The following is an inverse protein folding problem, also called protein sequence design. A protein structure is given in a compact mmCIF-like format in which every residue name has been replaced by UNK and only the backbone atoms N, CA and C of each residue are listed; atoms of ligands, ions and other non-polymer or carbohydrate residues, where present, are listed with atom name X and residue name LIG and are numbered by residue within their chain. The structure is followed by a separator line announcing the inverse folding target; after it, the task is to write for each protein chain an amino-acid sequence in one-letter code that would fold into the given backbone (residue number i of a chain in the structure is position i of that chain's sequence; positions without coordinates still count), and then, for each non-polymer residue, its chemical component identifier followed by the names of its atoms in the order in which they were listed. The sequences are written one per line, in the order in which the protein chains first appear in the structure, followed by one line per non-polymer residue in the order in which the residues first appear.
data_IF_837335916628
#
_entry.id   IF_837335916628
#
_cell.length_a   1.000
_cell.length_b   1.000
_cell.length_c   1.000
_cell.angle_alpha   90.00
_cell.angle_beta   90.00
_cell.angle_gamma   90.00
#
_symmetry.space_group_name_H-M   'P 1'
#
loop_
_entity.id
_entity.type
_entity.pdbx_description
1 polymer ?
#
# COMPACT_ATOMS: atom_id res chain seq x y z
N UNK A 1 -23.62 -15.64 4.24
CA UNK A 1 -23.08 -15.86 2.71
C UNK A 1 -21.58 -15.37 3.02
N UNK A 2 -20.47 -16.13 2.68
CA UNK A 2 -19.28 -15.70 2.71
C UNK A 2 -19.41 -14.66 1.09
N UNK A 3 -18.69 -13.65 1.36
CA UNK A 3 -19.17 -12.41 0.37
C UNK A 3 -17.45 -13.11 -0.45
N UNK A 4 -17.99 -12.77 -2.14
CA UNK A 4 -16.76 -13.04 -2.92
C UNK A 4 -15.66 -12.87 -2.90
N UNK A 5 -15.48 -11.61 -2.16
CA UNK A 5 -14.07 -10.90 -1.67
C UNK A 5 -13.24 -11.64 -0.49
N UNK A 6 -13.83 -12.61 0.67
CA UNK A 6 -13.46 -13.74 1.65
C UNK A 6 -12.09 -14.05 1.07
N UNK A 7 -11.66 -14.94 -0.47
CA UNK A 7 -10.65 -15.43 -0.75
C UNK A 7 -9.45 -14.26 -0.91
N UNK A 8 -10.21 -12.74 -1.58
CA UNK A 8 -9.11 -11.79 -2.22
C UNK A 8 -8.49 -11.26 -0.30
N UNK A 9 -9.58 -11.13 0.53
CA UNK A 9 -9.19 -10.11 1.86
C UNK A 9 -8.47 -11.09 2.22
N UNK A 10 -8.78 -12.46 2.79
CA UNK A 10 -7.50 -13.51 3.38
C UNK A 10 -6.08 -13.41 2.54
N UNK A 11 -6.12 -13.45 1.20
CA UNK A 11 -5.16 -13.19 0.58
C UNK A 11 -4.39 -12.19 0.63
N UNK A 12 -4.55 -10.89 1.33
CA UNK A 12 -4.06 -9.89 1.75
C UNK A 12 -3.30 -9.91 2.79
N UNK A 13 -4.23 -10.36 3.63
CA UNK A 13 -4.67 -10.64 5.12
C UNK A 13 -3.06 -11.46 5.61
N UNK A 14 -2.80 -12.31 4.81
CA UNK A 14 -1.70 -13.57 4.83
C UNK A 14 -0.26 -12.95 4.52
N UNK A 15 -0.63 -12.16 3.92
CA UNK A 15 1.03 -11.30 2.65
C UNK A 15 1.82 -10.91 3.59
N UNK A 16 2.66 -11.37 4.89
CA UNK A 16 3.13 -10.65 5.98
C UNK A 16 4.36 -9.66 5.18
N UNK A 17 4.98 -9.92 4.28
CA UNK A 17 5.65 -8.82 3.46
C UNK A 17 4.73 -7.68 3.18
N UNK A 18 3.17 -7.01 4.04
CA UNK A 18 3.15 -5.88 3.64
C UNK A 18 3.30 -5.09 4.90
N UNK A 19 3.41 -5.74 5.92
CA UNK A 19 3.53 -4.90 6.97
C UNK A 19 4.44 -5.09 8.24
N UNK A 20 5.76 -5.98 7.19
CA UNK A 20 7.08 -6.68 8.18
C UNK A 20 7.80 -5.29 7.97
N UNK A 21 8.06 -4.85 8.83
CA UNK A 21 9.37 -3.84 9.41
C UNK A 21 8.73 -2.58 9.82
N UNK A 22 7.31 -2.19 9.63
CA UNK A 22 6.24 -1.31 9.81
C UNK A 22 6.40 -1.30 11.41
N UNK A 23 5.63 0.05 12.17
CA UNK A 23 5.05 0.04 13.15
C UNK A 23 3.49 -0.38 13.50
N UNK A 24 3.20 -0.44 14.48
CA UNK A 24 1.61 -0.66 14.52
C UNK A 24 0.44 0.00 13.82
N UNK A 25 0.91 1.63 14.24
CA UNK A 25 0.26 2.07 13.44
C UNK A 25 0.16 2.22 11.92
N UNK A 26 1.34 2.09 11.36
CA UNK A 26 1.41 2.26 9.84
C UNK A 26 1.08 0.46 9.80
N UNK A 27 1.42 -0.40 10.15
CA UNK A 27 1.23 -1.36 9.69
C UNK A 27 -0.59 -1.40 9.60
N UNK A 28 -1.52 -1.25 10.79
CA UNK A 28 -2.99 -1.27 10.79
C UNK A 28 -3.39 -0.07 9.16
N UNK A 29 -3.16 1.12 9.31
CA UNK A 29 -3.05 1.80 8.38
C UNK A 29 -3.27 1.38 7.05
N UNK A 30 -2.46 0.39 6.82
CA UNK A 30 -2.02 0.16 5.28
C UNK A 30 -2.57 -1.12 5.18
N UNK A 31 -3.11 -1.93 6.32
CA UNK A 31 -3.87 -3.03 6.51
C UNK A 31 -5.49 -2.38 6.01
N UNK A 32 -6.19 -1.34 6.61
CA UNK A 32 -7.28 -0.70 7.07
C UNK A 32 -7.51 -0.06 4.96
N UNK A 33 -6.52 0.14 4.57
CA UNK A 33 -6.53 1.02 3.38
C UNK A 33 -6.41 -0.26 2.28
N UNK A 34 -5.48 -1.29 2.12
CA UNK A 34 -5.49 -2.70 1.82
C UNK A 34 -7.45 -3.19 1.62
N UNK A 35 -7.77 -3.39 2.90
CA UNK A 35 -8.64 -4.18 2.75
C UNK A 35 -10.41 -3.15 1.85
N UNK A 36 -9.95 -2.34 2.55
CA UNK A 36 -11.28 -1.12 1.82
C UNK A 36 -10.93 -1.20 0.16
N UNK A 37 -9.88 -1.44 -0.71
CA UNK A 37 -9.54 -1.14 -1.92
C UNK A 37 -9.94 -2.61 -2.44
N UNK A 38 -9.60 -3.66 -1.37
CA UNK A 38 -10.01 -4.96 -1.57
C UNK A 38 -11.00 -5.26 -2.44
N UNK A 39 -12.50 -4.85 -1.51
CA UNK A 39 -13.53 -4.46 -0.99
C UNK A 39 -13.89 -4.26 -2.55
N UNK A 40 -13.68 -2.40 -3.10
CA UNK A 40 -14.31 -1.99 -4.15
C UNK A 40 -13.50 -2.10 -5.57
N UNK A 41 -12.26 -3.12 -5.17
CA UNK A 41 -11.72 -3.64 -6.30
C UNK A 41 -12.42 -4.99 -7.25
N UNK A 42 -13.07 -5.46 -5.72
CA UNK A 42 -13.89 -6.90 -6.45
C UNK A 42 -15.00 -6.50 -6.96
N UNK A 43 -15.80 -5.56 -6.16
CA UNK A 43 -17.07 -5.22 -6.51
C UNK A 43 -16.98 -4.35 -7.91
N UNK A 44 -15.72 -3.79 -8.34
CA UNK A 44 -16.15 -3.05 -9.84
C UNK A 44 -15.60 -3.69 -10.50
N UNK A 45 -14.79 -5.44 -10.47
CA UNK A 45 -14.18 -6.10 -11.41
C UNK A 45 -15.46 -6.82 -12.11
N UNK A 46 -15.35 -6.57 -13.41
CA UNK A 46 -16.60 -7.56 -14.35
C UNK A 46 -16.14 -9.04 -14.24
N UNK A 47 -15.34 -9.77 -14.07
CA UNK A 47 -14.74 -10.91 -13.60
C UNK A 47 -13.61 -11.19 -12.51
N UNK A 48 -13.90 -12.54 -12.11
CA UNK A 48 -13.28 -12.76 -10.89
C UNK A 48 -11.79 -12.68 -11.35
N UNK A 49 -11.30 -13.16 -12.24
CA UNK A 49 -9.53 -13.08 -12.80
C UNK A 49 -9.53 -11.47 -12.97
N UNK A 50 -10.11 -10.72 -13.70
CA UNK A 50 -10.02 -8.91 -13.39
C UNK A 50 -9.77 -8.82 -11.78
N UNK A 51 -10.73 -9.31 -11.13
CA UNK A 51 -10.90 -8.38 -9.34
C UNK A 51 -9.25 -9.31 -9.02
N UNK A 52 -9.15 -10.53 -8.75
CA UNK A 52 -7.61 -10.52 -8.67
C UNK A 52 -6.11 -10.03 -9.26
N UNK A 53 -6.51 -9.53 -10.68
CA UNK A 53 -5.47 -9.53 -11.31
C UNK A 53 -5.15 -7.97 -10.66
N UNK A 54 -6.47 -7.13 -10.26
CA UNK A 54 -6.03 -5.84 -9.38
C UNK A 54 -5.68 -5.96 -8.10
N UNK A 55 -5.98 -7.03 -7.34
CA UNK A 55 -5.70 -7.30 -5.89
C UNK A 55 -4.14 -7.26 -6.01
N UNK A 56 -3.83 -7.76 -6.83
CA UNK A 56 -2.21 -8.59 -7.12
C UNK A 56 -1.21 -7.13 -7.57
N UNK A 57 -2.09 -6.85 -8.01
CA UNK A 57 -1.14 -5.07 -8.22
C UNK A 57 -1.12 -4.34 -7.00
N UNK A 58 -2.42 -4.47 -6.53
CA UNK A 58 -2.40 -3.82 -4.80
C UNK A 58 -1.67 -3.97 -3.86
N UNK A 59 -1.55 -5.35 -3.93
CA UNK A 59 -0.67 -5.82 -3.00
C UNK A 59 1.28 -5.05 -3.33
N UNK A 60 1.16 -5.79 -4.30
CA UNK A 60 2.35 -4.86 -4.86
C UNK A 60 2.80 -3.50 -4.66
N UNK A 61 1.66 -2.70 -4.81
CA UNK A 61 1.66 -1.29 -4.59
C UNK A 61 1.88 -1.15 -2.91
N UNK A 62 1.44 -2.04 -2.04
CA UNK A 62 1.21 -1.59 -0.50
C UNK A 62 2.64 -2.19 -0.19
N UNK A 63 3.29 -3.54 -0.99
CA UNK A 63 4.43 -3.68 -0.44
C UNK A 63 5.59 -2.56 -0.51
N UNK A 64 5.82 -2.20 -1.37
CA UNK A 64 6.12 -0.66 -1.67
C UNK A 64 5.84 0.06 -1.29
N UNK A 65 4.88 0.90 -0.99
CA UNK A 65 4.85 2.08 -0.11
C UNK A 65 5.48 1.61 0.98
N UNK A 66 5.08 0.09 1.67
CA UNK A 66 5.54 -0.35 3.32
C UNK A 66 7.01 -0.19 3.08
N UNK A 67 7.97 -0.31 2.25
CA UNK A 67 9.42 -0.51 2.01
C UNK A 67 9.60 0.90 1.89
N UNK A 68 9.10 1.43 1.23
CA UNK A 68 9.48 3.50 1.13
C UNK A 68 9.37 4.10 2.58
N UNK A 69 7.88 3.95 3.16
CA UNK A 69 8.13 3.99 5.14
C UNK A 69 9.11 4.06 5.69
N UNK A 70 9.11 2.39 5.42
CA UNK A 70 10.34 1.87 6.10
C UNK A 70 12.01 2.75 5.68
N UNK A 71 12.39 2.51 4.79
CA UNK A 71 13.56 3.10 4.36
C UNK A 71 13.65 4.52 4.45
N UNK A 72 12.62 5.40 4.17
CA UNK A 72 12.63 6.87 4.77
C UNK A 72 13.15 7.28 6.15
N UNK A 73 12.29 6.38 7.15
CA UNK A 73 12.57 6.50 8.34
C UNK A 73 13.90 6.09 9.16
N UNK A 74 14.38 4.86 8.35
CA UNK A 74 15.82 4.58 8.14
C UNK A 74 17.04 6.30 8.17
N UNK A 75 18.14 5.98 9.21
CA UNK A 75 18.93 7.09 9.83
C UNK A 75 19.98 7.30 7.92
N UNK A 76 19.95 5.99 7.11
CA UNK A 76 20.48 5.88 6.03
C UNK A 76 19.75 5.64 4.70
N UNK A 77 18.49 5.47 5.19
CA UNK A 77 17.78 4.51 4.24
C UNK A 77 16.98 5.84 3.22
N UNK A 78 17.38 6.73 2.79
CA UNK A 78 16.53 7.90 2.04
C UNK A 78 16.86 7.77 0.56
N UNK A 79 18.06 7.91 0.43
CA UNK A 79 18.90 7.57 -0.41
C UNK A 79 18.04 6.24 -1.46
N UNK A 80 17.79 4.96 -0.81
CA UNK A 80 17.17 4.30 -1.16
C UNK A 80 15.53 4.36 -1.40
N UNK A 81 14.70 5.27 -1.03
CA UNK A 81 13.65 5.37 -0.65
C UNK A 81 13.57 6.21 -2.08
N UNK A 82 14.52 6.88 -2.43
CA UNK A 82 14.09 7.70 -3.17
C UNK A 82 14.31 7.00 -4.85
N UNK A 83 15.32 6.04 -4.73
CA UNK A 83 15.63 5.08 -6.13
C UNK A 83 13.95 4.36 -5.91
N UNK A 84 13.52 3.99 -4.72
CA UNK A 84 12.60 3.02 -4.37
C UNK A 84 11.40 3.66 -5.67
N UNK A 85 11.10 5.39 -4.92
CA UNK A 85 10.06 5.95 -5.51
C UNK A 85 10.32 6.11 -7.01
N UNK A 86 11.77 6.40 -7.62
CA UNK A 86 11.41 6.35 -9.07
C UNK A 86 11.52 4.93 -9.61
N UNK A 87 12.24 4.08 -9.19
CA UNK A 87 11.87 2.85 -9.71
C UNK A 87 10.46 2.39 -10.18
N UNK A 88 9.34 2.71 -8.44
CA UNK A 88 7.90 2.45 -8.78
C UNK A 88 7.61 3.73 -9.41
N UNK A 89 7.91 4.28 -9.49
CA UNK A 89 7.11 5.32 -10.37
C UNK A 89 6.25 6.10 -9.33
N UNK A 90 6.29 6.51 -8.16
CA UNK A 90 5.53 7.24 -7.18
C UNK A 90 5.45 8.36 -7.67
N UNK A 91 3.93 8.75 -8.14
CA UNK A 91 3.87 10.20 -8.53
C UNK A 91 3.16 11.11 -7.71
N UNK A 92 3.47 10.62 -6.27
CA UNK A 92 3.23 11.10 -4.97
C UNK A 92 4.23 12.19 -4.76
N UNK A 93 3.91 13.48 -4.26
CA UNK A 93 5.43 14.48 -4.32
C UNK A 93 5.89 13.75 -2.92
N UNK A 94 7.18 13.56 -2.99
CA UNK A 94 8.03 13.14 -1.83
C UNK A 94 8.03 14.45 -0.56
N UNK A 95 7.63 14.00 0.23
CA UNK A 95 7.67 14.95 1.69
C UNK A 95 9.11 15.44 1.21
N UNK A 96 9.24 17.31 2.12
CA UNK A 96 10.26 18.17 2.03
C UNK A 96 11.27 17.87 3.26
N UNK A 97 10.61 17.72 4.17
CA UNK A 97 11.14 17.77 5.68
C UNK A 97 11.11 15.84 6.34
N UNK A 98 11.54 15.65 7.44
CA UNK A 98 11.48 14.51 8.02
C UNK A 98 9.96 14.35 8.50
N UNK A 99 9.67 13.13 8.35
CA UNK A 99 7.86 13.04 8.51
C UNK A 99 8.62 11.56 9.31
N UNK A 100 7.81 11.46 10.58
CA UNK A 100 7.57 10.11 11.40
C UNK A 100 6.63 9.24 10.16
N UNK A 101 6.79 8.28 10.43
CA UNK A 101 6.45 7.01 9.96
C UNK A 101 4.82 6.89 9.84
N UNK A 102 3.83 7.35 10.90
CA UNK A 102 2.69 7.72 10.95
C UNK A 102 2.02 8.74 10.01
N UNK A 103 2.82 9.71 9.86
CA UNK A 103 2.53 11.04 9.07
C UNK A 103 2.44 10.54 7.78
N UNK A 104 3.93 10.00 7.60
CA UNK A 104 4.10 9.48 6.02
C UNK A 104 3.72 8.94 5.66
N UNK A 105 3.02 7.45 5.86
CA UNK A 105 2.24 6.49 5.93
C UNK A 105 0.56 7.29 5.31
N UNK A 106 0.21 8.34 6.49
CA UNK A 106 -1.09 8.83 6.33
C UNK A 106 -0.92 9.69 4.63
N UNK A 107 0.05 10.47 4.48
CA UNK A 107 0.57 11.40 3.89
C UNK A 107 0.37 10.70 1.96
N UNK A 108 0.97 9.24 2.41
CA UNK A 108 1.18 8.41 0.90
C UNK A 108 -0.92 8.02 0.40
N UNK A 109 -0.76 7.43 1.47
CA UNK A 109 -2.33 6.85 1.31
C UNK A 109 -3.47 7.72 1.10
N UNK A 110 -3.55 8.90 1.57
CA UNK A 110 -4.32 10.25 1.51
C UNK A 110 -4.24 10.54 -0.19
N UNK A 111 -3.20 10.58 -0.42
CA UNK A 111 -2.90 10.64 -2.27
C UNK A 111 -2.83 9.64 -2.74
N UNK A 112 -3.04 8.31 -2.67
CA UNK A 112 -3.75 7.39 -3.39
C UNK A 112 -4.82 7.44 -3.62
N UNK A 113 -5.55 7.46 -2.58
CA UNK A 113 -7.48 7.81 -2.44
C UNK A 113 -7.75 8.78 -3.07
N UNK A 114 -6.62 10.14 -3.57
CA UNK A 114 -7.06 11.06 -4.61
C UNK A 114 -6.68 10.60 -6.07
N UNK A 115 -6.29 10.00 -5.98
CA UNK A 115 -5.52 9.54 -7.61
C UNK A 115 -5.64 7.82 -7.68
N UNK A 116 -6.50 7.34 -8.16
CA UNK A 116 -6.69 5.85 -7.87
C UNK A 116 -6.23 5.46 -9.44
N UNK A 117 -6.60 5.79 -10.50
CA UNK A 117 -5.97 5.75 -11.80
C UNK A 117 -4.59 5.81 -12.10
N UNK A 118 -3.71 6.21 -11.44
CA UNK A 118 -2.20 6.06 -11.52
C UNK A 118 -1.22 5.27 -11.21
#
# INVERSE_FOLDING_TARGET
MPTPCDPMLRHVLRDEALTRGLGDIEAKMLVEWLTDWTELLAEASRTEDDAWSCVRRLCRRGRAISRFVQLWNEPQGRGGATQLAAAERFAWPLPPSDLEAPDLMHHILTWENQHPDR
#
